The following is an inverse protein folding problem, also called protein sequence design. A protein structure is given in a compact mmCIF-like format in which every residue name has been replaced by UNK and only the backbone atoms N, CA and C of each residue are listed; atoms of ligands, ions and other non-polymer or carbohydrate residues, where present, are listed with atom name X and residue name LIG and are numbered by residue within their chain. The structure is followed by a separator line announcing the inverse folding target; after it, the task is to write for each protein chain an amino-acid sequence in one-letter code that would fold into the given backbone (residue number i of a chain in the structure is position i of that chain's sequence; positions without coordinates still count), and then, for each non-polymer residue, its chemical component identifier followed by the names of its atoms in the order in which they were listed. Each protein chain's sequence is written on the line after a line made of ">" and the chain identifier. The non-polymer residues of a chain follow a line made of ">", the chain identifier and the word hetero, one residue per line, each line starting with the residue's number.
data_IF_657766484850
#
_entry.id   IF_657766484850
#
_cell.length_a   1.000
_cell.length_b   1.000
_cell.length_c   1.000
_cell.angle_alpha   90.00
_cell.angle_beta   90.00
_cell.angle_gamma   90.00
#
_symmetry.space_group_name_H-M   'P 1'
#
loop_
_entity.id
_entity.type
_entity.pdbx_description
1 polymer ?
#
# COMPACT_ATOMS: atom_id res chain seq x y z
N UNK A 1 -14.30 4.29 -1.72
CA UNK A 1 -15.06 5.25 -3.31
C UNK A 1 -15.29 4.04 -4.16
N UNK A 2 -16.85 4.66 -4.29
CA UNK A 2 -17.14 3.40 -5.49
C UNK A 2 -17.63 4.26 -6.90
N UNK A 3 -17.41 4.25 -7.79
CA UNK A 3 -17.61 4.90 -9.25
C UNK A 3 -16.93 4.25 -10.10
N UNK A 4 -17.62 4.49 -11.41
CA UNK A 4 -17.08 4.03 -12.63
C UNK A 4 -15.82 5.10 -13.19
N UNK A 5 -15.20 3.88 -14.20
CA UNK A 5 -14.14 4.72 -14.96
C UNK A 5 -14.25 6.38 -15.36
N UNK A 6 -13.30 6.77 -14.58
CA UNK A 6 -13.32 8.66 -14.88
C UNK A 6 -14.34 9.36 -13.73
N UNK A 7 -14.84 9.20 -12.99
CA UNK A 7 -15.36 9.43 -12.06
C UNK A 7 -14.41 10.59 -11.12
N UNK A 8 -13.12 10.51 -11.61
CA UNK A 8 -12.18 11.28 -10.65
C UNK A 8 -11.42 10.58 -9.16
N UNK A 9 -12.21 9.58 -9.37
CA UNK A 9 -11.28 8.45 -8.19
C UNK A 9 -9.85 8.87 -7.71
N UNK A 10 -9.48 8.57 -9.00
CA UNK A 10 -7.10 8.55 -8.79
C UNK A 10 -7.48 9.84 -8.94
N UNK A 11 -7.91 10.44 -9.48
CA UNK A 11 -7.17 12.07 -9.46
C UNK A 11 -7.62 12.68 -7.71
N UNK A 12 -8.50 12.26 -6.89
CA UNK A 12 -8.77 12.33 -5.68
C UNK A 12 -7.97 11.84 -5.22
N UNK A 13 -7.20 10.28 -5.56
CA UNK A 13 -5.72 9.83 -4.77
C UNK A 13 -5.16 10.27 -4.69
N UNK A 14 -4.28 10.81 -6.42
CA UNK A 14 -2.83 11.68 -6.24
C UNK A 14 -2.90 13.14 -5.61
N UNK A 15 -4.11 13.21 -5.12
CA UNK A 15 -4.59 14.92 -4.79
C UNK A 15 -4.16 14.59 -3.47
N UNK A 16 -4.65 13.61 -2.55
CA UNK A 16 -4.28 13.30 -0.90
C UNK A 16 -3.23 12.74 -0.83
N UNK A 17 -2.16 11.55 -1.90
CA UNK A 17 -0.53 11.92 -1.70
C UNK A 17 0.32 12.43 -2.30
N UNK A 18 -0.61 13.64 -2.47
CA UNK A 18 0.84 15.15 -3.31
C UNK A 18 1.52 14.41 -4.42
N UNK A 19 0.73 13.89 -5.34
CA UNK A 19 1.25 14.01 -6.63
C UNK A 19 0.70 14.86 -7.39
N UNK A 20 -0.58 15.60 -7.43
CA UNK A 20 -0.55 16.61 -7.73
C UNK A 20 -1.49 17.69 -6.68
N UNK A 21 -1.67 18.97 -6.94
CA UNK A 21 -1.56 19.77 -5.95
C UNK A 21 -3.50 19.99 -5.74
N UNK A 22 -4.03 20.03 -4.95
CA UNK A 22 -5.18 20.44 -5.57
C UNK A 22 -5.58 21.60 -6.06
N UNK A 23 -6.66 21.72 -7.33
CA UNK A 23 -6.90 23.38 -7.63
C UNK A 23 -7.46 24.33 -6.72
N UNK A 24 -8.39 23.62 -5.94
CA UNK A 24 -9.14 24.61 -4.53
C UNK A 24 -9.28 23.62 -3.31
N UNK A 25 -9.61 24.60 -2.80
CA UNK A 25 -9.80 23.90 -1.11
C UNK A 25 -8.75 23.05 -0.47
N UNK A 26 -8.89 23.04 0.46
CA UNK A 26 -8.07 21.56 1.23
C UNK A 26 -8.55 20.76 1.73
N UNK A 27 -7.35 19.53 2.14
CA UNK A 27 -7.90 18.47 3.09
C UNK A 27 -6.88 18.38 4.31
N UNK A 28 -7.43 17.47 5.13
CA UNK A 28 -6.43 17.42 6.24
C UNK A 28 -6.24 15.70 6.47
N UNK A 29 -5.06 15.68 7.01
CA UNK A 29 -4.54 13.99 6.96
C UNK A 29 -4.20 13.78 8.28
N UNK A 30 -4.95 13.58 9.62
CA UNK A 30 -4.59 13.20 10.84
C UNK A 30 -4.59 15.16 11.39
N UNK A 31 -4.95 16.09 10.84
CA UNK A 31 -4.71 17.27 11.69
C UNK A 31 -4.20 18.11 10.57
N UNK A 32 -2.96 17.46 10.00
CA UNK A 32 -1.93 17.75 8.90
C UNK A 32 -2.37 18.52 7.80
N UNK A 33 -2.38 19.89 7.44
CA UNK A 33 -2.84 20.44 5.72
C UNK A 33 -1.94 19.48 4.53
N UNK A 34 -2.92 18.67 3.39
CA UNK A 34 -2.35 18.37 2.15
C UNK A 34 -1.14 19.51 1.59
N UNK A 35 -1.22 20.34 2.36
CA UNK A 35 -0.58 21.32 1.52
C UNK A 35 0.65 22.52 1.90
N UNK A 36 0.64 22.03 2.99
CA UNK A 36 1.97 22.72 4.00
C UNK A 36 2.99 21.11 4.77
N UNK A 37 2.02 20.14 4.98
CA UNK A 37 2.47 19.30 5.81
C UNK A 37 2.92 17.64 5.18
N UNK A 38 2.74 18.20 3.89
CA UNK A 38 3.10 16.50 3.10
C UNK A 38 4.12 15.66 4.28
N UNK A 39 5.44 16.09 3.93
CA UNK A 39 6.22 15.82 4.64
C UNK A 39 6.13 14.63 5.85
N UNK A 40 5.46 15.47 6.84
CA UNK A 40 5.23 14.77 7.97
C UNK A 40 4.28 13.96 7.86
N UNK A 41 3.42 14.08 7.24
CA UNK A 41 1.93 13.00 6.38
C UNK A 41 2.98 11.91 5.33
N UNK A 42 3.81 12.00 5.04
CA UNK A 42 4.11 11.15 4.10
C UNK A 42 5.06 10.07 5.28
N UNK A 43 5.75 10.04 6.14
CA UNK A 43 5.84 9.35 7.40
C UNK A 43 4.90 8.58 7.89
N UNK A 44 3.40 9.23 7.72
CA UNK A 44 2.37 8.35 8.70
C UNK A 44 1.34 7.88 7.36
N UNK A 45 1.55 8.10 6.32
CA UNK A 45 1.10 7.54 4.65
C UNK A 45 1.18 6.47 4.05
N UNK A 46 0.40 5.43 3.98
CA UNK A 46 0.69 4.29 3.09
C UNK A 46 -0.24 4.44 1.55
N UNK A 47 0.67 4.29 0.58
CA UNK A 47 0.33 3.84 -0.91
C UNK A 47 0.40 2.80 -1.34
N UNK A 48 -1.17 2.16 -1.74
CA UNK A 48 -1.25 1.49 -2.64
C UNK A 48 -1.36 1.56 -4.18
N UNK A 49 -0.50 1.88 -4.68
CA UNK A 49 -1.24 2.26 -6.71
C UNK A 49 -1.55 1.47 -7.26
N UNK A 50 -2.73 1.79 -8.57
CA UNK A 50 -3.52 0.44 -9.44
C UNK A 50 -2.25 -0.22 -10.26
N UNK A 51 -1.13 0.29 -10.10
CA UNK A 51 -0.42 -0.55 -10.82
C UNK A 51 0.91 -0.43 -9.67
N UNK A 52 1.47 -1.90 -9.69
CA UNK A 52 2.86 -2.27 -9.14
C UNK A 52 3.73 -1.69 -9.15
N UNK A 53 4.41 -0.57 -8.03
CA UNK A 53 5.47 -0.41 -8.38
C UNK A 53 6.56 -0.98 -7.57
N UNK A 54 7.29 -1.68 -8.61
CA UNK A 54 7.72 -2.97 -8.45
C UNK A 54 9.25 -3.21 -8.90
N UNK A 55 10.13 -3.24 -8.19
CA UNK A 55 11.62 -3.75 -9.16
C UNK A 55 12.12 -5.09 -8.72
N UNK A 56 11.73 -5.31 -10.59
CA UNK A 56 11.87 -6.88 -11.01
C UNK A 56 13.16 -8.11 -10.28
N UNK A 57 14.44 -6.88 -10.15
CA UNK A 57 15.42 -7.32 -9.72
C UNK A 57 15.75 -7.65 -8.45
N UNK A 58 14.60 -6.94 -7.50
CA UNK A 58 14.85 -7.13 -6.35
C UNK A 58 13.70 -8.46 -5.46
N UNK A 59 13.84 -8.61 -4.51
CA UNK A 59 13.34 -9.64 -4.16
C UNK A 59 12.16 -8.90 -2.84
N UNK A 60 11.43 -9.46 -2.82
CA UNK A 60 9.79 -8.81 -1.81
C UNK A 60 10.38 -8.67 -0.66
N UNK A 61 11.52 -9.19 -0.02
CA UNK A 61 12.33 -8.80 1.44
C UNK A 61 13.12 -7.35 0.95
N UNK A 62 13.77 -7.64 0.00
CA UNK A 62 14.78 -6.14 -0.25
C UNK A 62 13.90 -4.82 -0.11
N UNK A 63 12.37 -5.10 -0.77
CA UNK A 63 11.42 -4.18 -1.60
C UNK A 63 10.72 -3.62 0.61
N UNK A 64 10.61 -4.66 1.36
CA UNK A 64 9.76 -4.23 2.21
C UNK A 64 11.27 -3.44 3.15
N UNK A 65 12.28 -3.96 3.09
CA UNK A 65 13.61 -3.54 3.51
C UNK A 65 14.01 -1.96 3.24
N UNK A 66 13.90 -1.53 1.91
CA UNK A 66 14.06 -0.61 1.28
C UNK A 66 12.63 0.45 1.81
N UNK A 67 11.31 0.28 1.52
CA UNK A 67 10.44 0.99 1.95
C UNK A 67 10.36 1.17 3.62
N UNK A 68 10.59 0.61 4.21
CA UNK A 68 10.46 0.11 5.50
C UNK A 68 11.50 1.04 6.21
N UNK A 69 13.05 1.83 5.50
CA UNK A 69 14.03 2.79 6.01
C UNK A 69 13.46 3.85 5.40
N UNK A 70 12.51 4.41 4.25
CA UNK A 70 11.91 5.33 4.12
C UNK A 70 10.89 5.74 5.33
N UNK A 71 10.15 4.40 5.86
CA UNK A 71 9.70 5.13 7.21
C UNK A 71 10.28 5.11 8.41
N UNK A 72 11.65 5.09 8.25
CA UNK A 72 12.22 5.50 9.44
C UNK A 72 12.64 4.35 10.53
N UNK A 73 12.50 3.16 10.10
CA UNK A 73 12.83 2.11 10.55
C UNK A 73 14.11 2.00 10.84
N UNK A 74 14.21 1.15 11.47
CA UNK A 74 15.90 0.79 11.69
C UNK A 74 16.28 -0.77 12.59
N UNK A 75 17.89 -0.87 12.45
CA UNK A 75 17.92 -2.46 13.15
C UNK A 75 16.70 -3.53 13.25
N UNK A 76 16.45 -4.39 14.34
CA UNK A 76 15.90 -5.28 14.80
C UNK A 76 14.19 -5.32 14.57
N UNK A 77 14.13 -3.82 14.54
CA UNK A 77 12.78 -3.44 14.00
C UNK A 77 12.24 -3.33 12.48
N UNK A 78 13.36 -2.90 11.82
CA UNK A 78 12.68 -3.12 10.99
C UNK A 78 13.04 -4.74 10.11
N UNK A 79 14.13 -5.18 10.60
CA UNK A 79 13.42 -6.58 10.19
C UNK A 79 12.48 -7.54 10.71
N UNK A 80 12.24 -7.07 12.18
CA UNK A 80 10.75 -7.64 12.46
C UNK A 80 9.51 -6.98 11.55
N UNK A 81 9.79 -5.53 11.15
CA UNK A 81 8.31 -5.14 10.52
C UNK A 81 8.75 -6.25 9.18
N UNK A 82 9.49 -6.31 8.47
CA UNK A 82 9.81 -6.94 6.84
C UNK A 82 9.20 -8.85 7.45
N UNK A 83 9.49 -9.09 7.84
CA UNK A 83 9.17 -10.37 8.51
C UNK A 83 7.48 -10.61 8.55
N UNK A 84 6.98 -9.46 9.44
CA UNK A 84 5.43 -9.71 9.74
C UNK A 84 4.78 -9.10 8.65
N UNK A 85 5.17 -8.38 7.66
CA UNK A 85 5.29 -8.00 6.58
C UNK A 85 4.55 -8.54 5.94
N UNK A 86 5.80 -9.74 5.63
CA UNK A 86 5.58 -10.97 4.44
C UNK A 86 4.82 -12.08 5.09
N UNK A 87 4.99 -12.25 6.07
CA UNK A 87 3.62 -13.09 7.08
C UNK A 87 2.30 -12.72 7.18
N UNK A 88 1.89 -11.62 7.11
CA UNK A 88 0.51 -10.86 6.64
C UNK A 88 0.12 -11.32 5.43
N UNK A 89 0.91 -11.33 4.41
CA UNK A 89 0.54 -11.47 2.90
C UNK A 89 0.88 -12.80 2.52
N UNK A 90 1.33 -13.87 3.07
CA UNK A 90 1.32 -15.02 2.92
C UNK A 90 2.78 -15.20 1.83
N UNK A 91 3.58 -14.52 1.78
CA UNK A 91 5.05 -14.32 0.81
C UNK A 91 5.99 -14.78 1.99
N UNK A 92 6.21 -15.33 3.38
CA UNK A 92 7.25 -15.91 4.55
C UNK A 92 7.74 -16.97 4.08
N UNK A 93 6.54 -18.01 3.90
CA UNK A 93 6.72 -19.29 4.11
C UNK A 93 7.32 -19.65 2.73
N UNK A 94 8.41 -20.81 2.40
CA UNK A 94 8.75 -21.31 1.21
C UNK A 94 9.85 -20.29 0.70
N UNK A 95 10.41 -19.63 1.39
CA UNK A 95 11.27 -18.63 0.96
C UNK A 95 10.91 -17.38 -0.18
N UNK A 96 10.01 -17.34 -0.45
CA UNK A 96 8.97 -16.55 -1.29
C UNK A 96 9.22 -15.22 -1.00
N UNK A 97 9.64 -15.06 -0.17
CA UNK A 97 9.96 -13.34 -0.03
C UNK A 97 11.29 -13.45 -0.52
N UNK A 98 12.13 -14.20 -0.42
CA UNK A 98 13.76 -13.84 -0.48
C UNK A 98 13.83 -14.39 -2.17
N UNK A 99 12.75 -14.57 -2.99
CA UNK A 99 13.08 -14.74 -4.67
C UNK A 99 12.21 -13.60 -5.15
N UNK A 100 13.11 -12.81 -6.25
CA UNK A 100 13.10 -11.68 -7.16
C UNK A 100 11.61 -11.80 -7.46
N UNK A 101 11.27 -10.20 -7.35
CA UNK A 101 10.30 -10.52 -7.90
C UNK A 101 9.56 -10.35 -9.64
N UNK A 102 10.76 -10.35 -9.97
CA UNK A 102 10.51 -11.02 -11.28
C UNK A 102 9.95 -12.08 -12.05
N UNK A 103 10.12 -13.23 -10.64
CA UNK A 103 9.21 -14.60 -10.26
C UNK A 103 7.87 -14.66 -9.93
N UNK A 104 7.11 -13.30 -9.62
CA UNK A 104 5.80 -13.27 -8.97
C UNK A 104 4.99 -13.21 -9.86
N UNK A 105 3.36 -14.15 -9.99
CA UNK A 105 2.65 -13.98 -10.39
C UNK A 105 1.86 -12.54 -9.96
N UNK A 106 1.30 -12.32 -10.71
CA UNK A 106 0.52 -10.59 -10.68
C UNK A 106 -0.50 -10.79 -9.16
N UNK A 107 -0.70 -11.89 -8.94
CA UNK A 107 -1.59 -12.16 -7.71
C UNK A 107 -0.82 -12.39 -5.91
N UNK A 108 0.94 -12.21 -6.32
CA UNK A 108 1.81 -12.16 -5.64
C UNK A 108 2.62 -10.70 -5.65
N UNK A 109 2.36 -9.89 -6.66
CA UNK A 109 3.27 -9.16 -7.02
C UNK A 109 2.27 -7.91 -6.10
N UNK A 110 1.12 -8.07 -6.23
CA UNK A 110 -0.22 -7.40 -5.74
C UNK A 110 -0.30 -7.59 -4.12
N UNK A 111 0.15 -8.54 -3.61
CA UNK A 111 -0.13 -8.89 -2.46
C UNK A 111 0.94 -7.86 -1.05
N UNK A 112 2.44 -7.95 -2.07
CA UNK A 112 3.56 -7.53 -2.00
C UNK A 112 3.60 -5.86 -2.24
N UNK A 113 2.80 -5.02 -2.97
CA UNK A 113 1.98 -3.71 -3.18
C UNK A 113 1.16 -3.73 -1.58
N UNK A 114 0.34 -4.07 -1.48
CA UNK A 114 -0.23 -3.70 -0.11
C UNK A 114 0.58 -4.30 1.04
N UNK A 115 1.69 -4.92 1.05
CA UNK A 115 2.43 -4.81 2.55
C UNK A 115 3.26 -4.16 2.59
N UNK A 116 3.98 -3.14 1.47
CA UNK A 116 4.86 -1.88 1.37
C UNK A 116 3.93 -0.77 1.88
N UNK A 117 2.52 -0.89 1.37
CA UNK A 117 1.64 0.26 1.94
C UNK A 117 1.16 0.35 3.44
N UNK A 118 1.53 -0.92 3.99
CA UNK A 118 1.46 -1.22 5.76
C UNK A 118 2.83 -0.96 6.15
N UNK A 119 3.94 -0.98 5.82
CA UNK A 119 5.38 -1.04 6.59
C UNK A 119 5.05 0.03 7.18
N UNK A 120 5.46 0.07 8.45
CA UNK A 120 6.26 1.40 8.89
C UNK A 120 4.93 2.21 10.24
N UNK A 121 3.67 1.12 10.08
CA UNK A 121 2.62 0.98 10.63
C UNK A 121 1.52 2.83 10.75
N UNK A 122 1.55 3.06 9.17
CA UNK A 122 1.06 3.85 8.81
C UNK A 122 -0.65 3.99 9.39
N UNK A 123 -0.69 5.54 10.02
CA UNK A 123 -2.32 5.96 10.21
C UNK A 123 -3.34 5.95 9.10
N UNK A 124 -3.22 6.33 7.80
CA UNK A 124 -3.89 6.08 6.92
C UNK A 124 -3.73 5.55 5.77
N UNK A 125 -4.26 4.58 5.12
CA UNK A 125 -3.58 4.01 3.90
C UNK A 125 -4.51 4.50 2.57
N UNK A 126 -4.14 4.91 1.60
CA UNK A 126 -4.72 4.91 0.37
C UNK A 126 -4.37 3.60 -0.64
N UNK A 127 -5.52 2.80 -1.40
CA UNK A 127 -5.09 2.13 -2.16
C UNK A 127 -6.49 2.24 -3.20
N UNK A 128 -5.39 2.60 -4.54
CA UNK A 128 -5.97 2.68 -6.19
C UNK A 128 -6.75 1.31 -6.52
N UNK A 129 -7.57 1.26 -7.07
CA UNK A 129 -8.48 -0.38 -7.04
C UNK A 129 -7.57 -1.67 -6.75
N UNK A 130 -7.36 -1.98 -5.29
CA UNK A 130 -6.59 -2.85 -5.03
C UNK A 130 -6.81 -4.22 -5.81
N UNK A 131 -8.54 -4.82 -5.87
CA UNK A 131 -8.29 -5.60 -6.11
C UNK A 131 -8.31 -6.03 -7.89
N UNK A 132 -8.46 -5.32 -8.55
CA UNK A 132 -8.59 -5.00 -9.93
C UNK A 132 -7.40 -6.67 -10.70
N UNK A 133 -8.15 -7.44 -11.40
CA UNK A 133 -7.41 -8.19 -12.27
C UNK A 133 -7.18 -9.15 -11.00
N UNK A 134 -7.18 -9.22 -10.00
CA UNK A 134 -7.00 -10.58 -9.21
C UNK A 134 -8.07 -11.89 -9.71
N UNK A 135 -7.85 -13.47 -9.60
CA UNK A 135 -8.56 -14.29 -9.60
C UNK A 135 -9.13 -14.03 -8.23
N UNK A 136 -10.22 -14.89 -8.04
CA UNK A 136 -11.48 -15.18 -7.04
C UNK A 136 -10.39 -15.55 -5.46
N UNK A 137 -9.34 -16.25 -5.46
CA UNK A 137 -8.94 -16.52 -4.08
C UNK A 137 -8.02 -15.42 -3.92
N UNK A 138 -6.97 -14.71 -5.01
CA UNK A 138 -5.94 -13.93 -4.53
C UNK A 138 -6.71 -12.48 -4.48
N UNK A 139 -8.40 -12.21 -4.90
CA UNK A 139 -8.40 -11.41 -4.07
C UNK A 139 -9.28 -11.19 -2.58
N UNK A 140 -9.74 -12.77 -2.21
CA UNK A 140 -10.30 -12.75 -1.09
C UNK A 140 -9.38 -12.75 0.22
N UNK A 141 -7.77 -13.46 -0.45
CA UNK A 141 -7.09 -13.16 0.61
C UNK A 141 -6.15 -11.50 0.84
N UNK A 142 -6.44 -10.46 -0.74
CA UNK A 142 -5.95 -9.29 -0.49
C UNK A 142 -7.20 -8.89 0.96
N UNK A 143 -8.08 -8.93 0.76
CA UNK A 143 -9.80 -8.54 1.82
C UNK A 143 -9.48 -9.02 2.85
N UNK A 144 -8.81 -10.35 3.27
CA UNK A 144 -8.53 -10.64 4.37
C UNK A 144 -7.52 -10.02 5.17
N UNK A 145 -6.28 -9.48 4.46
CA UNK A 145 -5.46 -8.59 4.78
C UNK A 145 -5.60 -7.02 5.07
N UNK A 146 -6.51 -6.71 4.08
CA UNK A 146 -6.84 -5.37 4.16
C UNK A 146 -8.14 -5.10 5.64
N UNK A 147 -9.22 -6.13 6.02
CA UNK A 147 -9.69 -6.14 7.34
C UNK A 147 -8.96 -6.44 8.20
N UNK A 148 -7.86 -7.15 8.60
CA UNK A 148 -7.31 -7.01 9.71
C UNK A 148 -6.40 -5.73 10.18
N UNK A 149 -5.81 -5.21 8.76
CA UNK A 149 -4.63 -4.04 8.72
C UNK A 149 -5.94 -2.76 9.11
N UNK A 150 -7.53 -2.95 8.68
CA UNK A 150 -8.11 -1.62 9.09
C UNK A 150 -8.39 -1.54 10.68
N UNK A 151 -8.20 -2.68 12.06
CA UNK A 151 -8.47 -3.13 13.11
C UNK A 151 -7.59 -1.39 13.89
N UNK A 152 -6.40 -0.89 13.16
CA UNK A 152 -5.87 0.31 14.10
C UNK A 152 -5.42 1.36 12.71
N UNK A 153 -6.21 1.71 11.83
CA UNK A 153 -5.50 2.55 11.01
C UNK A 153 -7.15 2.70 9.92
N UNK A 154 -6.93 4.00 9.13
CA UNK A 154 -7.82 4.48 7.80
C UNK A 154 -7.37 3.96 6.52
N UNK A 155 -8.16 3.28 6.31
CA UNK A 155 -8.06 2.68 4.78
C UNK A 155 -9.05 3.43 3.63
N UNK A 156 -8.79 3.73 3.13
CA UNK A 156 -9.47 4.39 1.90
C UNK A 156 -8.98 3.71 0.67
N UNK A 157 -10.05 3.21 0.00
CA UNK A 157 -9.66 2.58 -1.27
C UNK A 157 -10.92 2.97 -2.62
N UNK A 158 -10.17 3.17 -3.44
CA UNK A 158 -11.42 3.35 -4.61
C UNK A 158 -11.57 1.67 -5.27
N UNK A 159 -12.77 1.78 -6.07
CA UNK A 159 -13.24 0.72 -6.60
C UNK A 159 -14.15 1.03 -7.73
N UNK A 160 -14.49 0.51 -8.96
CA UNK A 160 -15.49 0.30 -9.38
C UNK A 160 -16.53 -0.71 -9.69
N UNK A 161 -16.28 -1.81 -8.46
CA UNK A 161 -17.24 -2.82 -8.45
C UNK A 161 -17.76 -2.41 -7.15
N UNK A 162 -18.99 -3.35 -6.80
CA UNK A 162 -19.14 -3.38 -5.69
C UNK A 162 -19.16 -4.95 -5.31
N UNK A 163 -17.66 -5.31 -4.25
CA UNK A 163 -17.81 -6.22 -4.01
C UNK A 163 -18.36 -7.29 -2.68
#
# INVERSE_FOLDING_TARGET
>A
MLGPNGAGKTSFISMMIGLIPPTSGTAYVHGMDIRTDMNEIYTNMGVCPQHDLLWETLTGREHLLFYGRLKNLKGAELLKATDDSLKSVNLFRGGVGDKQVGKYSGGMKRRLSVAISLIGDPKVVFMDEPSTGLDPASRNNLWSVVKEAKKNRAIILTSIHLS
#
